data_IF_217903603404
#
_entry.id   IF_217903603404
#
_cell.length_a   1.000
_cell.length_b   1.000
_cell.length_c   1.000
_cell.angle_alpha   90.00
_cell.angle_beta   90.00
_cell.angle_gamma   90.00
#
_symmetry.space_group_name_H-M   'P 1'
#
loop_
_entity.id
_entity.type
_entity.pdbx_description
1 polymer ?
#
# COMPACT_ATOMS: atom_id res chain seq x y z
N UNK A 1 -0.37 14.03 -19.55
CA UNK A 1 -0.92 13.18 -18.85
C UNK A 1 -2.66 13.47 -18.64
N UNK A 2 -3.50 12.66 -18.68
CA UNK A 2 -4.95 12.90 -18.80
C UNK A 2 -5.36 13.38 -18.05
N UNK A 3 -6.75 14.54 -17.99
CA UNK A 3 -7.24 15.08 -17.14
C UNK A 3 -7.47 14.60 -16.05
N UNK A 4 -7.88 15.28 -15.00
CA UNK A 4 -7.26 15.05 -13.25
C UNK A 4 -9.25 14.37 -13.23
N UNK A 5 -9.53 12.93 -12.57
CA UNK A 5 -10.40 12.72 -12.19
C UNK A 5 -10.97 13.47 -10.48
N UNK A 6 -9.83 13.67 -9.84
CA UNK A 6 -9.73 14.38 -8.65
C UNK A 6 -10.70 15.36 -9.06
N UNK A 7 -9.87 16.20 -9.92
CA UNK A 7 -10.65 17.85 -9.84
C UNK A 7 -12.24 17.50 -10.69
N UNK A 8 -12.47 16.51 -11.34
CA UNK A 8 -13.76 16.91 -11.89
C UNK A 8 -15.26 16.31 -10.62
N UNK A 9 -14.18 14.94 -9.78
CA UNK A 9 -15.32 14.86 -8.65
C UNK A 9 -14.93 16.08 -7.85
N UNK A 10 -14.23 17.05 -7.73
CA UNK A 10 -14.49 18.09 -6.48
C UNK A 10 -15.56 19.42 -6.77
N UNK A 11 -15.30 19.43 -8.60
CA UNK A 11 -16.30 20.49 -8.96
C UNK A 11 -17.69 20.06 -9.11
N UNK A 12 -18.01 18.92 -9.24
CA UNK A 12 -19.24 18.06 -8.81
C UNK A 12 -19.79 18.00 -8.27
N UNK A 13 -19.17 18.65 -6.27
CA UNK A 13 -19.69 19.02 -5.47
C UNK A 13 -20.27 20.46 -5.13
N UNK A 14 -19.25 20.98 -6.28
CA UNK A 14 -20.37 22.60 -6.01
C UNK A 14 -21.49 22.81 -6.90
N UNK A 15 -22.56 22.75 -6.36
CA UNK A 15 -23.70 23.14 -7.31
C UNK A 15 -23.91 24.69 -7.23
N UNK A 16 -22.69 25.44 -6.87
CA UNK A 16 -22.93 27.14 -7.89
C UNK A 16 -22.03 27.48 -8.82
N UNK A 17 -23.06 27.38 -10.27
CA UNK A 17 -22.50 27.97 -11.10
C UNK A 17 -21.77 29.32 -11.56
N UNK A 18 -22.74 29.92 -10.72
CA UNK A 18 -22.31 31.52 -10.70
C UNK A 18 -21.44 31.98 -9.95
N UNK A 19 -20.45 31.46 -8.80
CA UNK A 19 -19.03 31.06 -8.37
C UNK A 19 -18.22 30.75 -9.45
N UNK A 20 -18.75 29.44 -10.35
CA UNK A 20 -17.47 29.26 -11.19
C UNK A 20 -17.27 30.64 -12.17
N UNK A 21 -18.22 31.16 -12.16
CA UNK A 21 -18.45 32.27 -13.73
C UNK A 21 -17.50 33.41 -12.68
N UNK A 22 -17.85 33.70 -11.44
CA UNK A 22 -17.31 34.61 -11.07
C UNK A 22 -15.75 34.61 -10.86
N UNK A 23 -15.19 33.32 -10.86
CA UNK A 23 -13.49 33.08 -10.94
C UNK A 23 -13.05 33.31 -12.35
N UNK A 24 -13.31 32.60 -13.22
CA UNK A 24 -12.93 33.09 -14.71
C UNK A 24 -14.11 32.17 -15.70
N UNK A 25 -13.89 32.69 -16.70
CA UNK A 25 -14.77 31.62 -17.67
C UNK A 25 -14.28 30.59 -18.12
N UNK A 26 -13.06 30.86 -18.19
CA UNK A 26 -12.48 28.78 -18.49
C UNK A 26 -12.66 28.21 -17.31
N UNK A 27 -12.31 28.61 -16.47
CA UNK A 27 -13.24 27.57 -15.28
C UNK A 27 -14.40 27.17 -15.07
N UNK A 28 -15.10 28.14 -15.72
CA UNK A 28 -16.96 27.93 -15.65
C UNK A 28 -16.94 27.08 -16.71
N UNK A 29 -16.11 26.94 -17.63
CA UNK A 29 -16.43 26.00 -18.74
C UNK A 29 -16.14 24.92 -18.24
N UNK A 30 -14.99 24.60 -17.47
CA UNK A 30 -14.47 22.89 -17.00
C UNK A 30 -15.74 22.81 -15.79
N UNK A 31 -16.29 23.67 -15.01
CA UNK A 31 -17.15 23.44 -14.00
C UNK A 31 -18.53 22.92 -14.63
N UNK A 32 -19.19 23.44 -15.69
CA UNK A 32 -20.15 22.88 -16.59
C UNK A 32 -20.15 21.40 -16.82
N UNK A 33 -18.66 21.58 -18.00
CA UNK A 33 -18.77 20.31 -18.34
C UNK A 33 -18.75 18.88 -17.48
N UNK A 34 -18.31 19.35 -15.84
CA UNK A 34 -17.83 18.40 -14.85
C UNK A 34 -19.29 18.41 -14.34
N UNK A 35 -20.21 19.35 -14.03
CA UNK A 35 -21.54 19.57 -13.68
C UNK A 35 -22.53 18.96 -14.39
N UNK A 36 -22.67 18.76 -15.43
CA UNK A 36 -23.45 18.07 -16.69
C UNK A 36 -22.97 16.65 -16.66
N UNK A 37 -21.72 16.05 -16.41
CA UNK A 37 -21.06 14.82 -16.35
C UNK A 37 -20.43 14.88 -18.45
N UNK A 38 -20.50 15.62 -18.89
CA UNK A 38 -20.06 15.64 -20.21
C UNK A 38 -18.08 15.35 -20.02
N UNK A 39 -18.03 13.91 -19.89
CA UNK A 39 -16.35 13.97 -19.63
C UNK A 39 -15.53 14.51 -21.17
N UNK A 40 -15.88 14.29 -22.14
CA UNK A 40 -14.89 14.58 -23.33
C UNK A 40 -15.22 16.12 -23.45
N UNK A 41 -16.15 16.98 -22.62
CA UNK A 41 -15.98 18.39 -22.88
C UNK A 41 -14.69 18.91 -21.45
N UNK A 42 -15.34 18.19 -20.63
CA UNK A 42 -13.78 18.40 -19.39
C UNK A 42 -12.46 18.28 -19.72
N UNK A 43 -12.01 17.06 -20.37
CA UNK A 43 -11.00 16.56 -21.07
C UNK A 43 -10.58 17.99 -21.92
N UNK A 44 -11.30 18.13 -22.64
CA UNK A 44 -10.95 19.25 -23.57
C UNK A 44 -10.93 20.53 -22.73
N UNK A 45 -11.56 21.35 -22.19
CA UNK A 45 -11.27 22.37 -21.35
C UNK A 45 -10.61 22.48 -20.46
N UNK A 46 -10.09 21.44 -20.26
CA UNK A 46 -8.67 20.92 -19.07
C UNK A 46 -7.04 21.08 -19.79
N UNK A 47 -7.33 21.73 -21.34
CA UNK A 47 -6.16 21.69 -22.46
C UNK A 47 -6.09 19.81 -23.20
N UNK A 48 -6.99 19.12 -23.00
CA UNK A 48 -6.91 17.84 -24.04
C UNK A 48 -6.68 16.81 -23.31
N UNK A 49 -6.32 15.99 -23.71
CA UNK A 49 -5.88 14.16 -23.49
C UNK A 49 -4.23 14.01 -22.95
N UNK A 50 -3.45 15.29 -23.90
CA UNK A 50 -1.93 15.02 -23.40
C UNK A 50 -1.50 16.04 -22.95
N UNK A 51 -2.12 16.89 -22.04
CA UNK A 51 -2.13 18.22 -21.62
C UNK A 51 -0.86 17.76 -20.51
N UNK A 52 0.43 19.16 -20.02
CA UNK A 52 0.96 18.85 -19.08
C UNK A 52 0.35 19.21 -17.84
N UNK A 53 0.85 18.45 -17.07
CA UNK A 53 0.38 18.45 -15.43
C UNK A 53 -0.12 20.45 -14.99
N UNK A 54 1.48 20.63 -15.58
CA UNK A 54 1.50 22.01 -15.38
C UNK A 54 0.66 23.10 -16.38
N UNK A 55 0.00 22.99 -17.15
CA UNK A 55 -0.70 23.49 -18.15
C UNK A 55 -2.23 23.13 -18.04
N UNK A 56 -2.57 22.36 -16.61
CA UNK A 56 -4.24 22.17 -16.53
C UNK A 56 -4.66 23.26 -16.26
N UNK A 57 -5.69 23.82 -16.86
CA UNK A 57 -6.87 24.75 -16.36
C UNK A 57 -7.31 24.84 -14.99
N UNK A 58 -7.88 24.04 -14.46
CA UNK A 58 -8.34 23.38 -13.26
C UNK A 58 -7.35 22.58 -11.86
N UNK A 59 -6.84 22.87 -10.98
CA UNK A 59 -6.12 22.56 -10.13
C UNK A 59 -6.50 21.96 -8.80
N UNK A 60 -6.21 21.29 -8.23
CA UNK A 60 -6.63 20.64 -6.92
C UNK A 60 -6.02 21.49 -5.56
N UNK A 61 -6.62 21.81 -4.43
CA UNK A 61 -6.06 22.59 -3.60
C UNK A 61 -5.73 21.84 -2.49
N UNK A 62 -4.65 21.53 -2.21
CA UNK A 62 -4.10 20.72 -0.71
C UNK A 62 -3.69 21.73 -0.16
N UNK A 63 -4.01 21.51 1.08
CA UNK A 63 -4.09 22.53 2.69
C UNK A 63 -3.30 21.16 3.50
N UNK A 64 -2.30 21.39 4.86
CA UNK A 64 -2.13 20.55 5.72
C UNK A 64 -3.12 20.45 6.71
N UNK A 65 -3.33 20.02 6.84
CA UNK A 65 -4.32 19.51 8.44
C UNK A 65 -3.48 20.09 9.66
N UNK A 66 -4.02 20.65 10.72
CA UNK A 66 -3.82 21.15 11.84
C UNK A 66 -3.53 19.77 12.82
N UNK A 67 -3.65 18.77 12.25
CA UNK A 67 -3.82 17.89 12.81
C UNK A 67 -2.72 16.46 12.13
N UNK A 68 -1.80 15.58 13.22
CA UNK A 68 -1.11 15.31 12.56
C UNK A 68 -1.70 13.74 12.96
N UNK A 69 -1.07 12.51 12.14
CA UNK A 69 -1.34 11.31 11.66
C UNK A 69 -1.09 10.37 13.18
N UNK A 70 -1.52 9.36 13.28
CA UNK A 70 -1.08 8.59 14.52
C UNK A 70 0.70 8.42 14.48
N UNK A 71 1.00 8.53 13.76
CA UNK A 71 2.90 8.49 13.84
C UNK A 71 3.06 10.25 13.52
N UNK A 72 2.86 10.74 13.98
CA UNK A 72 3.36 12.47 14.13
C UNK A 72 3.29 13.31 12.69
N UNK A 73 2.79 12.86 12.06
CA UNK A 73 3.41 13.49 10.33
C UNK A 73 1.79 14.26 10.05
N UNK A 74 2.51 14.99 9.16
CA UNK A 74 1.15 16.09 8.73
C UNK A 74 0.27 15.50 8.02
N UNK A 75 -0.94 15.67 7.87
CA UNK A 75 -2.03 15.18 7.04
C UNK A 75 -2.27 16.09 5.86
N UNK A 76 -1.62 15.89 4.82
CA UNK A 76 -2.34 16.49 3.59
C UNK A 76 -3.39 16.41 2.85
N UNK A 77 -4.42 17.23 3.03
CA UNK A 77 -6.11 17.14 2.65
C UNK A 77 -6.26 17.74 1.32
N UNK A 78 -7.19 17.55 0.30
CA UNK A 78 -8.10 17.84 -0.56
C UNK A 78 -9.18 19.24 -0.15
N UNK A 79 -8.85 20.51 -0.55
CA UNK A 79 -9.92 21.36 0.58
C UNK A 79 -11.07 22.10 -0.35
N UNK A 80 -10.09 22.02 -1.82
CA UNK A 80 -10.74 22.62 -2.94
C UNK A 80 -9.94 22.38 -4.06
N UNK A 81 -10.76 23.18 -5.29
CA UNK A 81 -10.52 23.39 -6.29
C UNK A 81 -9.81 24.96 -6.62
N UNK A 82 -8.50 25.30 -7.66
CA UNK A 82 -8.62 26.61 -8.16
C UNK A 82 -8.12 26.29 -9.59
N UNK A 83 -8.48 27.84 -10.14
CA UNK A 83 -7.87 27.92 -11.77
C UNK A 83 -6.38 28.19 -11.46
N UNK A 84 -5.62 27.34 -12.59
CA UNK A 84 -4.09 27.82 -12.63
C UNK A 84 -3.52 29.44 -13.12
N UNK A 85 -4.26 29.59 -13.76
CA UNK A 85 -4.24 31.43 -14.53
C UNK A 85 -4.24 32.27 -12.99
N UNK A 86 -5.55 32.27 -12.29
CA UNK A 86 -5.44 32.86 -11.28
C UNK A 86 -4.73 32.33 -10.01
N UNK A 87 -4.16 31.49 -9.62
CA UNK A 87 -3.32 30.62 -8.81
C UNK A 87 -4.25 30.27 -7.90
N UNK A 88 -3.62 29.39 -6.40
CA UNK A 88 -4.05 29.11 -5.47
C UNK A 88 -4.39 29.84 -4.29
N UNK A 89 -4.05 31.56 -4.58
CA UNK A 89 -4.63 32.50 -4.07
C UNK A 89 -5.95 33.03 -4.04
N UNK A 90 -7.01 32.28 -4.51
CA UNK A 90 -8.15 32.49 -5.12
C UNK A 90 -8.61 31.11 -5.10
N UNK A 91 -8.82 29.93 -4.11
CA UNK A 91 -9.11 28.72 -4.24
C UNK A 91 -11.02 28.84 -3.76
N UNK A 92 -11.82 27.85 -4.54
CA UNK A 92 -13.15 27.54 -4.32
C UNK A 92 -13.27 26.08 -3.63
N UNK A 93 -13.77 26.90 -1.88
CA UNK A 93 -13.39 25.03 -1.16
C UNK A 93 -14.34 24.52 -1.62
N UNK A 94 -14.40 23.19 -2.04
CA UNK A 94 -15.46 22.10 -1.97
C UNK A 94 -15.73 21.32 -1.17
N UNK A 95 -14.71 21.40 0.31
CA UNK A 95 -14.79 19.90 1.69
C UNK A 95 -15.31 20.98 2.74
N UNK A 96 -15.90 21.89 2.89
CA UNK A 96 -16.60 22.53 4.18
C UNK A 96 -16.68 21.70 5.61
N UNK A 97 -17.03 20.35 5.46
CA UNK A 97 -17.80 19.63 5.91
C UNK A 97 -16.80 18.71 6.83
N UNK A 98 -16.24 18.96 8.01
CA UNK A 98 -15.07 17.99 8.82
C UNK A 98 -15.90 16.63 9.82
N UNK A 99 -15.80 15.45 9.21
CA UNK A 99 -15.94 14.12 10.07
C UNK A 99 -15.32 14.04 11.00
N UNK A 100 -15.35 13.28 11.93
CA UNK A 100 -14.90 13.02 13.87
C UNK A 100 -15.02 11.76 13.93
N UNK A 101 -14.26 11.06 13.96
CA UNK A 101 -14.38 9.34 14.02
C UNK A 101 -15.02 9.75 15.60
N UNK A 102 -16.09 9.34 16.10
CA UNK A 102 -16.42 9.31 17.33
C UNK A 102 -16.90 7.82 17.72
N UNK A 103 -16.34 7.20 19.29
CA UNK A 103 -16.83 6.17 19.71
C UNK A 103 -18.17 6.04 20.07
N UNK A 104 -18.43 4.63 19.36
CA UNK A 104 -20.48 4.67 19.22
C UNK A 104 -20.63 4.95 20.98
N UNK A 105 -20.82 5.75 21.56
CA UNK A 105 -21.10 5.38 23.15
C UNK A 105 -22.30 6.01 22.56
N UNK A 106 -23.79 5.62 23.79
CA UNK A 106 -25.28 5.77 23.86
C UNK A 106 -25.31 6.90 23.77
N UNK A 107 -24.96 7.76 23.33
CA UNK A 107 -25.59 9.11 23.70
C UNK A 107 -26.98 8.97 23.15
N UNK A 108 -28.25 9.53 23.50
CA UNK A 108 -29.53 9.55 23.27
C UNK A 108 -29.80 10.27 22.17
N UNK A 109 -29.31 10.47 20.98
CA UNK A 109 -29.62 10.90 19.73
C UNK A 109 -30.12 9.98 18.93
N UNK A 110 -32.13 10.16 19.16
CA UNK A 110 -32.73 9.68 18.69
C UNK A 110 -32.83 9.65 17.12
N UNK A 111 -31.57 8.75 16.58
CA UNK A 111 -31.42 8.05 15.29
C UNK A 111 -31.40 6.62 15.71
N UNK A 112 -32.30 5.68 15.39
CA UNK A 112 -31.83 4.36 15.01
C UNK A 112 -31.19 3.99 14.30
N UNK A 113 -30.24 3.38 14.93
CA UNK A 113 -28.53 3.05 13.93
C UNK A 113 -28.59 1.45 13.58
N UNK A 114 -29.52 0.67 12.88
CA UNK A 114 -30.03 -0.22 12.66
C UNK A 114 -28.94 -1.60 12.72
N UNK A 115 -28.10 -2.11 13.87
CA UNK A 115 -27.11 -3.18 13.59
C UNK A 115 -27.36 -3.99 13.32
N UNK A 116 -27.13 -4.47 11.65
CA UNK A 116 -27.75 -5.81 11.22
C UNK A 116 -26.70 -5.65 9.98
N UNK A 117 -26.88 -7.27 9.42
CA UNK A 117 -26.12 -6.90 8.24
C UNK A 117 -26.37 -6.24 6.88
N UNK A 118 -27.23 -5.87 6.83
CA UNK A 118 -27.71 -4.85 6.12
C UNK A 118 -26.98 -3.14 6.47
N UNK A 119 -25.90 -2.72 7.51
CA UNK A 119 -25.23 -1.75 7.49
C UNK A 119 -24.38 -1.53 6.19
N UNK A 120 -24.77 0.02 5.30
CA UNK A 120 -23.46 0.05 4.76
C UNK A 120 -21.98 -0.27 4.57
N UNK A 121 -21.55 -1.28 3.55
CA UNK A 121 -19.75 -1.50 3.81
C UNK A 121 -19.19 -0.19 3.58
N UNK A 122 -18.66 0.59 4.70
CA UNK A 122 -17.50 1.44 4.49
C UNK A 122 -16.46 0.90 4.38
N UNK A 123 -15.03 1.89 4.09
CA UNK A 123 -13.76 1.25 4.09
C UNK A 123 -12.89 0.93 5.49
N UNK A 124 -13.65 1.75 6.12
CA UNK A 124 -13.48 1.64 8.22
C UNK A 124 -14.14 -0.05 8.44
N UNK A 125 -15.03 -0.60 7.92
CA UNK A 125 -15.43 -1.62 8.64
C UNK A 125 -14.60 -2.97 8.17
N UNK A 126 -14.16 -2.69 7.21
CA UNK A 126 -12.96 -3.86 6.52
C UNK A 126 -12.07 -4.22 6.63
N UNK A 127 -11.29 -3.16 8.03
CA UNK A 127 -10.34 -3.89 8.76
C UNK A 127 -10.91 -4.05 9.68
N UNK A 128 -10.36 -5.83 9.58
CA UNK A 128 -9.87 -6.54 10.83
C UNK A 128 -9.39 -5.78 11.69
N UNK A 129 -10.14 -5.37 12.65
CA UNK A 129 -9.98 -4.57 14.36
C UNK A 129 -8.71 -5.28 14.37
N UNK A 130 -7.25 -4.26 14.18
CA UNK A 130 -6.14 -4.34 14.89
C UNK A 130 -6.03 -5.08 15.95
N UNK A 131 -5.63 -6.60 16.13
CA UNK A 131 -5.22 -7.23 17.29
C UNK A 131 -4.05 -7.16 18.41
N UNK A 132 -3.64 -5.50 18.09
CA UNK A 132 -2.80 -5.25 18.88
C UNK A 132 -3.17 -4.03 20.08
N UNK A 133 -4.36 -3.90 20.16
CA UNK A 133 -4.91 -3.08 21.24
C UNK A 133 -4.95 -4.44 22.50
N UNK A 134 -4.52 -5.11 23.19
CA UNK A 134 -4.99 -5.64 24.19
C UNK A 134 -5.88 -5.64 24.88
N UNK A 135 -6.73 -6.06 25.36
CA UNK A 135 -8.02 -5.62 25.87
C UNK A 135 -7.20 -5.47 27.18
N UNK A 136 -8.05 -4.20 28.05
CA UNK A 136 -7.65 -3.70 29.31
C UNK A 136 -7.93 -4.89 30.07
N UNK A 137 -6.81 -5.31 30.35
CA UNK A 137 -7.33 -6.74 31.25
C UNK A 137 -7.20 -6.22 32.57
N UNK A 138 -8.11 -6.23 33.74
CA UNK A 138 -8.03 -6.07 34.63
C UNK A 138 -7.57 -7.49 35.75
N UNK A 139 -6.43 -7.33 36.11
CA UNK A 139 -5.72 -8.41 36.59
C UNK A 139 -6.35 -8.75 37.71
N UNK A 140 -7.05 -7.71 38.67
CA UNK A 140 -6.95 -8.21 39.63
C UNK A 140 -8.96 -8.63 39.95
N UNK A 141 -9.23 -8.76 38.91
CA UNK A 141 -10.59 -9.84 39.14
C UNK A 141 -10.21 -11.29 39.27
N UNK A 142 -10.64 -11.86 39.66
CA UNK A 142 -10.08 -13.55 39.10
C UNK A 142 -11.18 -14.24 38.44
N UNK A 143 -10.67 -14.93 37.23
CA UNK A 143 -11.30 -15.57 36.37
C UNK A 143 -12.28 -15.93 36.55
N UNK A 144 -13.84 -15.91 36.04
CA UNK A 144 -14.89 -16.90 36.30
C UNK A 144 -14.52 -18.45 35.98
N UNK A 145 -15.28 -19.53 36.75
CA UNK A 145 -15.37 -20.52 35.81
C UNK A 145 -15.61 -20.91 34.56
N UNK A 146 -16.25 -20.26 33.92
CA UNK A 146 -16.51 -20.11 32.33
C UNK A 146 -15.41 -19.60 31.70
N UNK A 147 -14.66 -19.07 31.76
CA UNK A 147 -13.32 -17.88 31.02
C UNK A 147 -12.30 -18.71 31.41
N UNK A 148 -11.94 -19.60 32.64
CA UNK A 148 -11.21 -20.20 32.87
C UNK A 148 -11.51 -21.90 31.96
N UNK A 149 -12.52 -21.95 31.54
CA UNK A 149 -12.80 -23.52 30.45
C UNK A 149 -12.31 -22.59 29.38
N UNK A 150 -12.82 -21.64 28.82
CA UNK A 150 -12.28 -21.39 27.68
C UNK A 150 -10.81 -21.14 27.66
N UNK A 151 -10.42 -20.38 28.50
CA UNK A 151 -8.62 -20.25 28.45
C UNK A 151 -8.42 -21.56 28.72
N UNK A 152 -8.24 -22.35 29.15
CA UNK A 152 -8.15 -23.91 29.36
C UNK A 152 -8.37 -24.67 27.96
N UNK A 153 -9.45 -24.25 27.23
CA UNK A 153 -9.83 -24.79 25.91
C UNK A 153 -8.34 -24.19 24.94
N UNK A 154 -8.47 -22.87 24.70
CA UNK A 154 -7.53 -22.16 24.53
C UNK A 154 -6.22 -22.27 23.78
N UNK A 155 -5.70 -22.88 25.48
CA UNK A 155 -4.34 -23.30 24.96
C UNK A 155 -4.30 -25.08 25.06
N UNK A 156 -5.33 -25.66 24.80
CA UNK A 156 -5.29 -26.73 24.47
C UNK A 156 -5.48 -26.91 22.80
N UNK A 157 -5.68 -26.04 22.11
CA UNK A 157 -6.00 -26.08 20.70
C UNK A 157 -4.16 -25.93 20.47
N UNK A 158 -3.58 -26.37 19.96
CA UNK A 158 -2.16 -27.10 19.41
C UNK A 158 -2.30 -25.68 18.06
N UNK A 159 -1.99 -24.74 18.21
CA UNK A 159 -1.28 -23.74 17.31
C UNK A 159 -1.28 -24.28 15.62
N UNK A 160 -2.30 -24.19 14.92
CA UNK A 160 -2.09 -24.63 13.76
C UNK A 160 -1.01 -24.37 12.68
N UNK A 161 -0.13 -25.13 12.31
CA UNK A 161 0.82 -25.22 11.61
C UNK A 161 0.97 -24.61 10.40
N UNK A 162 0.76 -23.39 10.09
CA UNK A 162 0.81 -22.25 9.24
C UNK A 162 1.64 -22.24 8.31
N UNK A 163 2.53 -23.10 8.53
CA UNK A 163 3.63 -23.28 7.36
C UNK A 163 3.24 -24.19 6.22
N UNK A 164 3.16 -23.96 5.38
CA UNK A 164 3.36 -24.99 4.23
C UNK A 164 4.18 -25.70 4.16
N UNK A 165 3.75 -27.34 4.46
CA UNK A 165 4.75 -28.30 3.72
C UNK A 165 5.16 -28.51 2.78
N UNK A 166 7.28 -28.18 3.11
CA UNK A 166 8.11 -28.28 2.15
C UNK A 166 8.13 -29.02 1.05
N UNK A 167 7.53 -28.97 -0.38
CA UNK A 167 7.62 -30.64 -0.52
C UNK A 167 9.07 -30.26 -1.68
N UNK A 168 10.03 -31.69 -0.82
CA UNK A 168 11.52 -31.67 -1.37
C UNK A 168 11.64 -32.58 -3.28
N UNK A 169 10.72 -31.63 -3.84
CA UNK A 169 10.48 -32.25 -5.36
C UNK A 169 9.77 -33.59 -5.53
N UNK A 170 9.02 -33.96 -6.64
CA UNK A 170 8.63 -35.07 -6.77
C UNK A 170 9.67 -36.41 -7.33
N UNK A 171 9.23 -37.73 -7.52
CA UNK A 171 10.06 -38.79 -7.96
C UNK A 171 10.70 -38.19 -9.04
N UNK A 172 9.93 -37.54 -10.33
CA UNK A 172 10.70 -37.75 -11.51
C UNK A 172 11.42 -36.27 -11.74
N UNK A 173 11.66 -35.96 -10.03
CA UNK A 173 13.00 -34.83 -10.34
C UNK A 173 13.88 -35.18 -9.51
N UNK A 174 14.24 -36.56 -8.90
CA UNK A 174 15.34 -36.79 -8.74
C UNK A 174 16.40 -37.07 -8.87
N UNK A 175 16.54 -37.24 -10.29
CA UNK A 175 17.88 -37.27 -11.28
C UNK A 175 18.00 -35.67 -11.15
N UNK A 176 17.57 -34.88 -11.45
CA UNK A 176 17.69 -33.43 -11.92
C UNK A 176 18.06 -32.71 -10.51
N UNK A 177 17.75 -33.00 -9.49
CA UNK A 177 18.49 -32.31 -8.11
C UNK A 177 19.27 -33.02 -7.81
N UNK A 178 19.58 -34.55 -7.92
CA UNK A 178 21.13 -35.35 -7.87
C UNK A 178 22.25 -34.61 -8.93
N UNK A 179 21.92 -34.39 -9.85
CA UNK A 179 22.79 -33.87 -11.08
C UNK A 179 23.07 -32.50 -10.07
N UNK A 180 22.31 -31.65 -10.58
CA UNK A 180 22.07 -30.36 -9.95
C UNK A 180 22.84 -30.25 -8.41
N UNK A 181 23.12 -30.93 -7.46
CA UNK A 181 23.67 -31.23 -6.60
C UNK A 181 25.34 -31.75 -6.60
N UNK A 182 25.83 -32.08 -7.70
CA UNK A 182 26.54 -32.99 -7.98
C UNK A 182 27.65 -31.85 -8.82
N UNK A 183 26.90 -31.01 -9.37
CA UNK A 183 27.39 -30.17 -10.66
C UNK A 183 28.20 -28.75 -9.48
N UNK A 184 27.20 -28.35 -8.67
CA UNK A 184 27.71 -27.71 -7.77
C UNK A 184 28.85 -27.66 -7.24
N UNK A 185 28.70 -28.92 -5.96
CA UNK A 185 29.76 -29.50 -5.87
C UNK A 185 31.18 -29.81 -6.51
N UNK A 186 31.29 -29.96 -7.99
CA UNK A 186 32.12 -29.95 -8.63
C UNK A 186 32.51 -28.55 -8.75
N UNK A 187 31.79 -27.69 -9.11
CA UNK A 187 31.87 -26.30 -9.49
C UNK A 187 32.15 -25.74 -8.29
N UNK A 188 31.98 -25.93 -7.30
CA UNK A 188 31.99 -24.85 -6.05
C UNK A 188 32.88 -25.47 -5.14
N UNK A 189 32.91 -26.64 -5.15
CA UNK A 189 33.01 -27.04 -3.56
C UNK A 189 32.28 -27.53 -2.40
N UNK A 190 31.23 -27.30 -2.72
CA UNK A 190 29.55 -26.88 -1.49
C UNK A 190 28.89 -27.85 -1.94
N UNK A 191 28.61 -28.48 -0.86
CA UNK A 191 27.98 -29.66 -1.41
C UNK A 191 26.08 -28.99 -0.51
N UNK A 192 25.29 -28.59 -1.83
CA UNK A 192 23.86 -27.69 -1.17
C UNK A 192 22.90 -29.03 -0.87
N UNK A 193 21.58 -28.63 -0.34
CA UNK A 193 20.61 -29.06 -0.17
C UNK A 193 19.81 -29.13 -0.88
N UNK A 194 18.75 -30.62 -0.99
CA UNK A 194 17.58 -30.62 -1.86
C UNK A 194 17.04 -29.75 -2.42
N UNK A 195 16.83 -28.42 -1.20
CA UNK A 195 15.77 -27.28 -1.16
C UNK A 195 16.25 -26.19 -2.15
N UNK A 196 18.10 -26.59 -2.09
CA UNK A 196 18.49 -25.29 -2.67
C UNK A 196 18.45 -25.78 -4.19
N UNK A 197 18.81 -26.94 -4.77
CA UNK A 197 18.96 -27.99 -5.67
C UNK A 197 17.69 -27.52 -6.46
N UNK A 198 16.56 -27.40 -5.91
CA UNK A 198 14.86 -27.36 -6.21
C UNK A 198 14.69 -25.34 -6.03
N UNK A 199 15.31 -24.69 -5.75
CA UNK A 199 15.49 -23.64 -5.82
C UNK A 199 16.18 -23.07 -6.98
N UNK A 200 17.01 -23.81 -7.38
CA UNK A 200 18.04 -23.49 -8.24
C UNK A 200 17.30 -23.71 -9.84
N UNK A 201 16.41 -25.24 -9.82
CA UNK A 201 15.94 -25.85 -10.83
C UNK A 201 14.61 -25.15 -11.20
N UNK A 202 14.71 -24.02 -10.43
CA UNK A 202 12.90 -23.51 -10.54
C UNK A 202 13.17 -21.86 -11.02
N UNK A 203 14.30 -21.61 -11.73
CA UNK A 203 15.06 -20.37 -11.76
C UNK A 203 15.68 -19.48 -10.96
N UNK A 204 15.69 -19.80 -9.92
CA UNK A 204 16.49 -19.14 -8.59
C UNK A 204 18.00 -18.87 -8.94
N UNK A 205 18.12 -18.06 -8.27
CA UNK A 205 19.86 -17.27 -8.13
C UNK A 205 20.29 -17.46 -7.24
N UNK A 206 21.39 -18.29 -6.53
CA UNK A 206 22.40 -18.56 -5.60
C UNK A 206 23.43 -18.01 -5.62
N UNK A 207 24.23 -17.63 -4.76
CA UNK A 207 25.72 -17.60 -4.80
C UNK A 207 26.09 -18.18 -3.92
N UNK A 208 27.24 -19.06 -4.32
CA UNK A 208 28.02 -20.67 -3.66
C UNK A 208 29.61 -20.37 -3.57
N UNK A 209 30.22 -19.99 -3.09
CA UNK A 209 31.54 -19.44 -2.59
C UNK A 209 31.95 -18.28 -3.82
N UNK A 210 31.03 -17.41 -3.40
CA UNK A 210 31.59 -16.19 -4.44
C UNK A 210 30.82 -16.31 -5.80
N UNK A 211 30.50 -17.23 -6.39
CA UNK A 211 30.24 -17.56 -7.63
C UNK A 211 28.29 -17.66 -7.76
N UNK A 212 27.69 -16.70 -8.62
CA UNK A 212 26.20 -16.80 -8.93
C UNK A 212 26.23 -17.73 -9.89
N UNK A 213 25.18 -18.36 -9.45
CA UNK A 213 24.59 -19.49 -10.49
C UNK A 213 22.85 -19.69 -10.52
N UNK A 214 22.64 -20.16 -11.42
CA UNK A 214 20.90 -20.72 -11.95
C UNK A 214 21.16 -21.97 -12.26
N UNK A 215 20.22 -22.52 -12.02
CA UNK A 215 19.79 -24.28 -12.88
C UNK A 215 18.73 -23.75 -13.70
N UNK A 216 18.52 -25.24 -14.50
CA UNK A 216 17.60 -24.86 -15.27
C UNK A 216 16.80 -26.78 -14.26
N UNK A 217 15.25 -26.82 -15.34
CA UNK A 217 14.55 -27.74 -14.48
C UNK A 217 15.07 -29.18 -15.48
N UNK A 218 16.21 -29.12 -16.00
CA UNK A 218 16.61 -30.75 -16.32
C UNK A 218 18.36 -30.56 -15.50
N UNK A 219 18.68 -29.39 -14.70
CA UNK A 219 19.23 -29.99 -13.46
C UNK A 219 20.92 -29.66 -14.11
N UNK A 220 20.62 -28.56 -14.92
CA UNK A 220 22.33 -27.70 -15.57
C UNK A 220 22.54 -26.65 -14.90
N UNK A 221 23.87 -25.95 -15.03
CA UNK A 221 24.14 -24.72 -14.22
C UNK A 221 24.62 -24.06 -15.16
N UNK A 222 24.45 -22.60 -14.87
CA UNK A 222 25.20 -21.36 -15.33
C UNK A 222 25.42 -20.55 -14.61
N UNK A 223 26.25 -19.74 -15.26
CA UNK A 223 27.05 -18.33 -14.20
C UNK A 223 25.88 -17.57 -14.49
N UNK A 224 25.45 -16.86 -13.54
CA UNK A 224 24.35 -15.79 -13.36
C UNK A 224 24.95 -14.35 -12.93
N UNK A 225 24.31 -13.22 -13.30
CA UNK A 225 24.56 -12.34 -12.54
C UNK A 225 23.92 -12.09 -11.53
N UNK A 226 24.64 -11.50 -10.38
CA UNK A 226 23.96 -10.94 -8.74
C UNK A 226 22.80 -10.34 -8.77
N UNK A 227 21.80 -10.87 -7.74
CA UNK A 227 20.43 -10.98 -7.49
C UNK A 227 20.32 -9.32 -7.45
N UNK A 228 19.04 -8.71 -7.90
CA UNK A 228 18.78 -6.99 -7.34
C UNK A 228 19.07 -6.83 -6.09
N UNK A 229 18.64 -7.72 -4.74
CA UNK A 229 18.63 -7.64 -3.51
C UNK A 229 20.54 -7.73 -3.36
N UNK A 230 21.19 -8.39 -3.72
CA UNK A 230 22.74 -8.43 -3.66
C UNK A 230 23.11 -7.44 -4.17
N UNK A 231 22.85 -6.56 -5.28
CA UNK A 231 23.16 -5.28 -6.11
C UNK A 231 22.77 -3.91 -4.98
N UNK A 232 21.74 -4.30 -4.72
CA UNK A 232 21.34 -3.20 -3.63
C UNK A 232 22.26 -3.16 -2.07
N UNK A 233 21.80 -3.91 -1.95
CA UNK A 233 22.63 -4.37 -0.19
C UNK A 233 23.94 -4.03 -0.50
N UNK A 234 24.80 -4.18 -1.30
CA UNK A 234 26.07 -3.80 -1.95
C UNK A 234 25.95 -2.14 -1.88
N UNK A 235 25.08 -1.47 -2.76
CA UNK A 235 25.51 -0.13 -2.53
C UNK A 235 24.84 0.17 -1.52
N UNK A 236 23.97 0.01 -0.68
CA UNK A 236 23.87 0.35 1.14
C UNK A 236 25.14 0.09 2.16
N UNK A 237 25.81 -1.14 1.68
CA UNK A 237 26.94 -1.22 2.46
C UNK A 237 28.14 -0.25 2.17
N UNK A 238 27.94 0.19 0.67
CA UNK A 238 29.01 1.36 0.33
C UNK A 238 28.54 2.71 1.11
N UNK A 239 27.78 2.82 0.94
CA UNK A 239 26.70 4.56 1.30
C UNK A 239 27.02 4.47 2.95
N UNK A 240 26.89 3.00 3.82
CA UNK A 240 27.03 3.31 5.23
C UNK A 240 29.04 3.21 5.63
N UNK A 241 29.81 2.64 4.67
CA UNK A 241 30.89 2.72 4.92
C UNK A 241 31.59 4.14 4.58
N UNK A 242 31.02 5.21 3.45
CA UNK A 242 31.28 6.63 2.99
C UNK A 242 30.50 7.26 4.48
N UNK A 243 29.61 7.16 4.91
CA UNK A 243 29.13 7.73 5.97
C UNK A 243 29.98 7.42 7.36
N UNK A 244 30.14 6.58 7.80
CA UNK A 244 31.19 5.84 8.48
C UNK A 244 32.90 6.60 8.71
N UNK A 245 32.73 7.03 7.40
CA UNK A 245 34.36 7.65 7.36
C UNK A 245 33.97 9.35 7.39
N UNK A 246 32.93 9.76 6.61
CA UNK A 246 33.10 10.61 6.73
C UNK A 246 31.98 11.65 8.42
N UNK A 247 31.80 10.45 9.22
CA UNK A 247 31.84 10.94 10.59
C UNK A 247 33.01 11.15 11.62
N UNK A 248 34.15 10.44 11.21
CA UNK A 248 35.40 10.05 11.53
C UNK A 248 36.52 11.42 11.31
N UNK A 249 35.68 11.89 10.40
CA UNK A 249 37.01 13.36 9.97
C UNK A 249 36.44 14.54 10.86
#
# INVERSE_FOLDING_TARGET
>A
GGAPVTVYRELRKMADPETARALSVEFAEVHDAAHYGRWADYVNAQGGPFVRRDELQVRTLYEPRTELNQYGEEIVCIKGVYDSTIGAGTPILTRLTQWKIVPKRAVDLAVDLQDGFAVPRSSVNNCTGSESDPPILDLTKPLSRRERRELTNRLRKKKPTTRRKFIHGTDKQNVAITKTIDEIHLTTGITISRGEALHLMAGGKSCFNGRWVRGTSQGEIFAAAPSHQAKAWKILNRVAALAEQATKM
#
